data_IF_362905136018
#
_entry.id   IF_362905136018
#
_cell.length_a   1.000
_cell.length_b   1.000
_cell.length_c   1.000
_cell.angle_alpha   90.00
_cell.angle_beta   90.00
_cell.angle_gamma   90.00
#
_symmetry.space_group_name_H-M   'P 1'
#
loop_
_entity.id
_entity.type
_entity.pdbx_description
1 polymer ?
#
# COMPACT_ATOMS: atom_id res chain seq x y z
N UNK A 1 47.20 9.11 -28.90
CA UNK A 1 46.88 8.69 -27.09
C UNK A 1 45.93 9.69 -26.06
N UNK A 2 45.66 10.66 -26.55
CA UNK A 2 45.12 11.85 -26.07
C UNK A 2 43.01 10.98 -26.36
N UNK A 3 42.83 11.03 -27.26
CA UNK A 3 41.47 10.56 -28.05
C UNK A 3 40.88 9.13 -27.72
N UNK A 4 42.01 8.23 -27.24
CA UNK A 4 41.69 7.00 -26.48
C UNK A 4 41.55 7.25 -24.90
N UNK A 5 42.20 7.89 -24.29
CA UNK A 5 41.75 8.25 -22.92
C UNK A 5 40.27 8.86 -22.77
N UNK A 6 39.57 9.86 -23.95
CA UNK A 6 38.57 10.18 -23.77
C UNK A 6 37.46 9.47 -23.69
N UNK A 7 37.99 8.45 -24.70
CA UNK A 7 36.69 7.33 -24.85
C UNK A 7 36.14 6.43 -23.79
N UNK A 8 37.52 5.93 -23.34
CA UNK A 8 37.51 5.19 -21.99
C UNK A 8 36.95 5.80 -20.66
N UNK A 9 36.87 7.08 -20.91
CA UNK A 9 36.21 8.10 -19.68
C UNK A 9 34.46 8.10 -20.17
N UNK A 10 34.34 8.23 -21.83
CA UNK A 10 33.05 8.56 -21.72
C UNK A 10 32.03 7.19 -21.87
N UNK A 11 32.80 5.97 -22.21
CA UNK A 11 32.47 4.43 -21.78
C UNK A 11 32.04 4.62 -20.23
N UNK A 12 33.08 4.94 -19.73
CA UNK A 12 32.81 4.64 -17.28
C UNK A 12 31.69 5.47 -17.09
N UNK A 13 31.51 6.65 -17.86
CA UNK A 13 30.38 7.42 -17.09
C UNK A 13 29.00 6.80 -17.90
N UNK A 14 28.85 6.30 -19.15
CA UNK A 14 27.79 5.73 -19.69
C UNK A 14 27.65 4.12 -18.73
N UNK A 15 28.50 3.54 -18.49
CA UNK A 15 28.34 2.33 -17.69
C UNK A 15 27.86 2.41 -16.23
N UNK A 16 27.88 3.98 -15.87
CA UNK A 16 27.67 4.00 -14.11
C UNK A 16 26.06 4.39 -14.32
N UNK A 17 25.66 4.88 -15.72
CA UNK A 17 24.12 5.49 -15.74
C UNK A 17 22.91 3.85 -15.74
N UNK A 18 23.44 3.00 -16.07
CA UNK A 18 22.73 1.61 -15.70
C UNK A 18 22.86 1.46 -14.95
N UNK A 19 21.65 1.51 -13.89
CA UNK A 19 21.09 0.76 -12.85
C UNK A 19 20.67 1.36 -11.91
N UNK A 20 20.48 2.19 -11.20
CA UNK A 20 19.94 2.38 -9.99
C UNK A 20 19.02 2.50 -10.13
N UNK A 21 18.28 0.69 -10.63
CA UNK A 21 17.35 0.16 -9.86
C UNK A 21 16.94 -0.18 -8.83
N UNK A 22 16.30 1.37 -7.93
CA UNK A 22 15.72 0.53 -6.34
C UNK A 22 15.59 -0.91 -6.17
N UNK A 23 16.31 -1.42 -5.51
CA UNK A 23 16.21 -2.67 -4.85
C UNK A 23 15.17 -2.59 -4.09
N UNK A 24 14.08 -3.55 -4.72
CA UNK A 24 13.05 -3.36 -3.98
C UNK A 24 12.94 -3.62 -2.21
N UNK A 25 12.75 -2.70 -1.34
CA UNK A 25 13.10 -3.06 -0.22
C UNK A 25 11.33 -3.58 0.79
N UNK A 26 11.54 -4.49 1.69
CA UNK A 26 10.89 -5.50 1.67
C UNK A 26 10.06 -5.05 3.53
N UNK A 27 10.82 -4.00 3.59
CA UNK A 27 10.74 -3.92 5.01
C UNK A 27 9.30 -3.27 5.43
N UNK A 28 8.42 -2.98 4.45
CA UNK A 28 6.73 -2.63 4.94
C UNK A 28 6.45 -3.85 5.05
N UNK A 29 6.58 -4.90 4.42
CA UNK A 29 6.01 -6.43 4.53
C UNK A 29 6.94 -7.29 5.91
N UNK A 30 8.09 -6.44 6.03
CA UNK A 30 8.74 -7.21 7.47
C UNK A 30 7.59 -6.44 8.32
N UNK A 31 7.42 -5.16 8.97
CA UNK A 31 6.53 -4.48 9.60
C UNK A 31 5.51 -5.17 9.48
N UNK A 32 4.76 -5.33 8.72
CA UNK A 32 3.26 -6.22 8.37
C UNK A 32 3.61 -7.66 8.97
N UNK A 33 4.59 -8.52 8.75
CA UNK A 33 4.75 -9.97 9.32
C UNK A 33 4.75 -9.65 10.90
N UNK A 34 6.12 -9.05 11.39
CA UNK A 34 5.91 -8.57 12.84
C UNK A 34 4.85 -8.02 13.41
N UNK A 35 3.69 -7.64 13.01
CA UNK A 35 2.45 -6.74 13.39
C UNK A 35 1.27 -8.27 13.56
N UNK A 36 1.47 -8.82 12.47
CA UNK A 36 0.65 -9.31 12.22
C UNK A 36 0.57 -10.90 12.58
N UNK A 37 1.60 -11.53 12.08
CA UNK A 37 2.10 -13.12 12.67
C UNK A 37 3.69 -12.89 13.02
N UNK A 38 3.78 -12.29 14.23
CA UNK A 38 4.87 -11.77 14.81
C UNK A 38 5.66 -13.55 14.63
N UNK A 39 4.91 -14.68 15.12
CA UNK A 39 5.80 -15.76 15.21
C UNK A 39 6.47 -16.48 14.03
N UNK A 40 6.15 -15.58 12.79
CA UNK A 40 6.51 -15.81 11.49
C UNK A 40 7.87 -15.06 11.15
N UNK A 41 8.05 -14.06 11.91
CA UNK A 41 9.16 -12.80 11.76
C UNK A 41 10.47 -13.69 11.59
N UNK A 42 10.48 -14.44 12.96
CA UNK A 42 11.96 -14.91 12.94
C UNK A 42 12.39 -16.12 12.07
N UNK A 43 11.57 -16.26 10.97
CA UNK A 43 11.61 -17.36 10.47
C UNK A 43 11.32 -17.50 9.07
N UNK A 44 11.68 -15.81 8.48
CA UNK A 44 11.14 -15.45 6.71
C UNK A 44 12.02 -14.80 6.51
N UNK A 45 12.75 -15.34 5.52
CA UNK A 45 13.16 -14.21 3.95
C UNK A 45 13.11 -13.90 3.05
N UNK A 46 13.18 -12.37 2.83
CA UNK A 46 12.99 -11.75 1.41
C UNK A 46 13.96 -11.82 0.74
N UNK A 47 13.82 -12.15 -0.44
CA UNK A 47 14.72 -11.82 -1.45
C UNK A 47 14.27 -11.12 -2.84
N UNK A 48 14.64 -10.62 -3.25
CA UNK A 48 14.41 -9.79 -4.50
C UNK A 48 14.49 -10.79 -5.94
N UNK A 49 13.56 -10.88 -6.92
CA UNK A 49 14.14 -11.39 -8.34
C UNK A 49 13.20 -10.27 -9.41
N UNK A 50 13.87 -9.94 -10.51
CA UNK A 50 13.40 -9.66 -11.77
C UNK A 50 12.17 -10.44 -12.06
N UNK A 51 11.13 -9.45 -12.89
CA UNK A 51 10.24 -10.02 -13.73
C UNK A 51 10.20 -9.01 -14.84
N UNK A 52 9.68 -9.22 -15.62
CA UNK A 52 9.66 -8.73 -17.23
C UNK A 52 8.18 -8.89 -17.27
N UNK A 53 6.98 -9.31 -16.73
CA UNK A 53 5.40 -9.89 -16.89
C UNK A 53 4.72 -9.52 -16.21
N UNK A 54 5.14 -9.06 -15.13
CA UNK A 54 3.68 -8.74 -13.49
C UNK A 54 4.42 -9.06 -12.89
N UNK A 55 3.81 -9.01 -11.89
CA UNK A 55 3.90 -9.44 -10.01
C UNK A 55 3.81 -10.91 -10.12
N UNK A 56 5.23 -11.74 -9.39
CA UNK A 56 5.58 -12.72 -9.54
C UNK A 56 6.14 -12.62 -7.81
N UNK A 57 5.51 -14.03 -7.23
CA UNK A 57 6.52 -14.76 -5.99
C UNK A 57 6.94 -16.62 -6.19
N UNK A 58 8.32 -16.55 -5.41
CA UNK A 58 8.63 -17.98 -5.09
C UNK A 58 8.54 -18.24 -3.80
N UNK A 59 8.21 -19.45 -3.43
CA UNK A 59 8.16 -20.06 -2.40
C UNK A 59 8.73 -21.12 -2.30
N UNK A 60 9.92 -21.03 -1.09
CA UNK A 60 10.60 -22.37 -0.44
C UNK A 60 11.20 -22.57 0.92
N UNK A 61 11.06 -23.30 1.08
CA UNK A 61 11.45 -23.73 2.52
C UNK A 61 13.23 -24.01 2.50
N UNK A 62 13.79 -22.94 3.39
CA UNK A 62 15.40 -23.37 3.01
C UNK A 62 16.18 -23.62 4.47
N UNK A 63 16.46 -24.75 4.94
CA UNK A 63 16.20 -25.19 6.16
C UNK A 63 15.33 -25.11 7.35
N UNK A 64 15.53 -24.15 8.31
CA UNK A 64 14.18 -23.71 9.00
C UNK A 64 13.28 -22.39 9.13
N UNK A 65 13.86 -21.47 7.26
CA UNK A 65 12.93 -20.70 7.21
C UNK A 65 12.30 -20.70 5.74
N UNK A 66 11.32 -19.75 5.83
CA UNK A 66 10.49 -19.81 4.50
C UNK A 66 11.23 -18.58 4.10
N UNK A 67 11.40 -19.36 2.85
CA UNK A 67 11.74 -17.86 1.59
C UNK A 67 10.99 -17.82 0.48
N UNK A 68 10.94 -15.95 0.94
CA UNK A 68 9.79 -15.74 -0.26
C UNK A 68 10.51 -14.59 -0.91
N UNK A 69 10.67 -14.94 -2.33
CA UNK A 69 11.45 -14.31 -3.64
C UNK A 69 10.17 -13.89 -3.95
N UNK A 70 10.32 -12.17 -4.29
CA UNK A 70 9.75 -11.60 -5.01
C UNK A 70 9.95 -10.50 -5.85
N UNK A 71 9.01 -10.06 -7.05
CA UNK A 71 9.39 -9.03 -7.63
C UNK A 71 9.46 -7.58 -6.81
N UNK A 72 8.44 -7.68 -5.77
CA UNK A 72 8.31 -5.85 -4.84
C UNK A 72 7.91 -6.40 -3.75
N UNK A 73 7.32 -5.14 -2.98
CA UNK A 73 6.82 -5.48 -1.56
C UNK A 73 5.04 -5.96 -1.78
N UNK A 74 4.07 -5.86 -2.89
CA UNK A 74 3.25 -6.65 -2.59
C UNK A 74 3.55 -7.58 -3.28
N UNK A 75 4.33 -8.40 -4.34
CA UNK A 75 4.22 -9.83 -4.40
C UNK A 75 4.64 -10.60 -3.36
N UNK A 76 5.54 -9.67 -2.14
CA UNK A 76 5.87 -11.00 -1.11
C UNK A 76 4.91 -10.63 -0.59
N UNK A 77 3.78 -9.61 -0.21
CA UNK A 77 3.08 -9.97 0.70
C UNK A 77 2.01 -10.87 0.62
N UNK A 78 1.98 -11.11 -0.53
CA UNK A 78 0.81 -12.09 -1.06
C UNK A 78 1.61 -13.58 -0.93
N UNK A 79 3.02 -13.17 -1.60
CA UNK A 79 3.54 -14.68 -1.01
C UNK A 79 3.40 -14.84 0.50
N UNK A 80 3.64 -14.31 1.31
CA UNK A 80 3.52 -14.77 2.86
C UNK A 80 1.73 -14.62 2.94
N UNK A 81 1.00 -14.33 2.20
CA UNK A 81 -0.45 -14.58 2.55
C UNK A 81 -0.73 -16.21 2.07
N UNK A 82 0.01 -16.00 0.95
CA UNK A 82 -0.07 -17.42 -0.12
C UNK A 82 0.41 -18.62 1.06
N UNK A 83 1.23 -18.36 1.53
CA UNK A 83 1.73 -19.34 2.78
C UNK A 83 0.78 -19.78 4.49
N UNK A 84 0.77 -18.74 4.32
CA UNK A 84 -0.73 -18.89 5.54
C UNK A 84 -1.57 -19.60 5.10
N UNK A 85 -1.96 -19.40 4.20
CA UNK A 85 -3.89 -20.21 3.80
C UNK A 85 -3.49 -21.21 2.90
N UNK A 86 -2.53 -21.84 2.22
CA UNK A 86 -2.35 -22.61 2.15
C UNK A 86 -1.41 -23.86 2.54
N UNK A 87 -0.25 -23.23 3.63
CA UNK A 87 0.05 -23.96 4.41
C UNK A 87 -0.09 -24.31 6.00
N UNK A 88 -0.45 -22.54 6.23
CA UNK A 88 -0.56 -22.58 7.50
C UNK A 88 -1.96 -22.76 8.05
N UNK A 89 -3.31 -22.94 7.17
CA UNK A 89 -4.51 -22.87 7.39
C UNK A 89 -4.71 -21.62 8.46
N UNK A 90 -3.75 -20.60 8.19
CA UNK A 90 -4.63 -19.24 8.53
C UNK A 90 -4.89 -17.93 7.19
N UNK A 91 -5.43 -17.26 8.24
CA UNK A 91 -6.24 -16.02 7.32
C UNK A 91 -6.66 -14.98 8.16
N UNK A 92 -6.17 -13.64 7.34
CA UNK A 92 -6.66 -12.47 7.84
C UNK A 92 -7.97 -11.95 6.97
N UNK A 93 -9.01 -11.66 7.42
CA UNK A 93 -10.40 -11.43 6.88
C UNK A 93 -11.30 -10.49 7.23
N UNK A 94 -12.16 -9.63 7.26
CA UNK A 94 -12.97 -8.49 7.41
C UNK A 94 -14.36 -9.07 8.54
N UNK A 95 -14.23 -10.80 8.54
CA UNK A 95 -15.21 -11.37 9.44
C UNK A 95 -14.41 -12.30 10.22
N UNK A 96 -13.16 -11.84 10.65
CA UNK A 96 -12.33 -11.75 11.96
C UNK A 96 -10.82 -12.12 11.50
N UNK A 97 -10.10 -12.55 11.96
CA UNK A 97 -8.45 -12.86 12.39
C UNK A 97 -8.13 -14.22 12.60
N UNK A 98 -7.52 -15.10 11.78
CA UNK A 98 -7.55 -16.60 12.36
C UNK A 98 -5.81 -16.22 12.01
N UNK A 99 -4.84 -15.38 12.87
CA UNK A 99 -3.27 -16.03 12.84
C UNK A 99 -2.53 -16.49 14.20
N UNK A 100 -3.44 -17.20 14.83
CA UNK A 100 -2.63 -17.96 15.74
C UNK A 100 -1.36 -18.84 15.43
N UNK A 101 -0.78 -18.43 16.48
CA UNK A 101 1.07 -19.46 16.12
C UNK A 101 0.30 -21.11 15.34
N UNK A 102 0.95 -21.57 14.20
CA UNK A 102 1.14 -22.88 13.99
C UNK A 102 2.23 -23.37 15.35
N UNK A 103 2.25 -24.62 15.55
CA UNK A 103 3.22 -25.57 16.32
C UNK A 103 4.54 -25.68 15.77
N UNK A 104 4.22 -26.12 14.25
CA UNK A 104 5.81 -26.25 13.22
C UNK A 104 5.52 -25.98 12.32
N UNK A 105 6.46 -25.23 11.48
CA UNK A 105 6.61 -24.28 10.42
C UNK A 105 6.32 -25.55 8.95
N UNK A 106 5.10 -25.43 8.79
CA UNK A 106 5.26 -26.44 7.70
C UNK A 106 5.67 -26.00 6.39
N UNK A 107 6.83 -27.01 5.89
CA UNK A 107 7.77 -27.23 4.97
C UNK A 107 7.09 -27.30 3.50
N UNK A 108 7.79 -26.54 2.92
CA UNK A 108 7.30 -26.23 0.87
C UNK A 108 8.49 -27.64 0.58
N UNK A 109 7.51 -28.66 0.21
CA UNK A 109 8.61 -29.59 -0.71
C UNK A 109 9.22 -29.50 -1.91
N UNK A 110 8.23 -28.57 -2.92
CA UNK A 110 9.16 -28.09 -3.66
C UNK A 110 8.87 -26.41 -4.41
N UNK A 111 9.42 -25.74 -4.62
CA UNK A 111 9.31 -24.25 -4.94
C UNK A 111 7.91 -24.10 -5.90
N UNK A 112 7.36 -23.34 -5.05
CA UNK A 112 6.05 -22.70 -5.52
C UNK A 112 6.12 -21.58 -6.21
N UNK A 113 5.71 -21.45 -7.43
CA UNK A 113 5.91 -20.09 -8.26
C UNK A 113 4.28 -19.80 -8.61
N UNK A 114 4.07 -18.41 -8.38
CA UNK A 114 2.69 -17.85 -8.93
C UNK A 114 3.04 -16.75 -8.75
N UNK A 115 2.44 -16.09 -10.26
CA UNK A 115 3.02 -14.78 -11.41
C UNK A 115 1.40 -14.41 -11.80
N UNK A 116 1.19 -13.14 -11.91
CA UNK A 116 -0.02 -12.34 -12.19
C UNK A 116 0.37 -11.53 -13.60
N UNK A 117 -0.78 -11.16 -14.31
CA UNK A 117 -0.47 -10.75 -15.58
C UNK A 117 -1.40 -9.19 -15.33
N UNK A 118 -1.75 -9.39 -14.44
CA UNK A 118 -2.92 -7.73 -13.77
C UNK A 118 -2.07 -6.81 -13.62
N UNK A 119 -1.45 -6.11 -14.31
CA UNK A 119 -1.19 -4.41 -13.92
C UNK A 119 -1.62 -3.63 -12.87
N UNK A 120 -2.75 -3.89 -12.45
CA UNK A 120 -3.21 -3.44 -11.60
C UNK A 120 -4.53 -4.22 -11.07
N UNK A 121 -4.70 -3.96 -9.41
CA UNK A 121 -5.46 -5.09 -8.84
C UNK A 121 -6.12 -3.84 -7.77
N UNK A 122 -7.15 -3.49 -8.19
CA UNK A 122 -8.20 -1.96 -7.90
C UNK A 122 -8.65 -2.33 -6.65
N UNK A 123 -8.46 -1.49 -5.55
CA UNK A 123 -9.99 -1.61 -4.12
C UNK A 123 -10.34 -0.04 -4.11
N UNK A 124 -11.36 -0.52 -2.99
CA UNK A 124 -12.07 0.59 -2.84
C UNK A 124 -13.53 1.59 -4.05
N UNK A 125 -14.42 2.05 -3.54
CA UNK A 125 -14.87 2.80 -4.31
C UNK A 125 -15.61 4.10 -3.87
N UNK A 126 -16.22 5.10 -3.95
CA UNK A 126 -16.49 6.45 -3.15
C UNK A 126 -17.47 5.97 -2.28
N UNK A 127 -18.44 4.65 -2.57
CA UNK A 127 -19.04 4.92 -1.42
C UNK A 127 -18.98 4.33 0.04
N UNK A 128 -17.91 3.30 -0.32
CA UNK A 128 -17.11 2.48 0.82
C UNK A 128 -16.77 3.80 1.76
N UNK A 129 -16.10 5.26 1.46
CA UNK A 129 -15.76 6.04 2.32
C UNK A 129 -16.56 6.34 2.93
N UNK A 130 -17.95 6.18 2.65
CA UNK A 130 -19.04 7.26 3.40
C UNK A 130 -19.77 5.93 4.22
N UNK A 131 -19.88 4.69 3.67
CA UNK A 131 -20.99 3.94 4.70
C UNK A 131 -20.10 3.02 5.69
N UNK A 132 -18.69 2.51 5.16
CA UNK A 132 -17.30 2.06 6.17
C UNK A 132 -16.93 3.04 6.80
N UNK A 133 -15.79 3.51 5.58
CA UNK A 133 -14.96 4.35 6.47
C UNK A 133 -14.65 5.59 6.83
N UNK A 134 -15.88 6.45 6.83
CA UNK A 134 -15.85 7.21 7.29
C UNK A 134 -15.40 8.10 8.84
N UNK A 135 -14.71 7.73 9.49
CA UNK A 135 -14.22 7.74 10.66
C UNK A 135 -13.05 6.65 11.12
N UNK A 136 -12.65 5.72 9.92
CA UNK A 136 -11.53 5.05 10.14
C UNK A 136 -10.67 5.80 10.63
N UNK A 137 -9.69 5.26 11.60
CA UNK A 137 -8.67 6.17 12.17
C UNK A 137 -7.28 5.49 12.20
N UNK A 138 -6.19 5.47 12.20
CA UNK A 138 -5.01 4.84 11.86
C UNK A 138 -4.95 3.20 11.85
N UNK A 139 -5.74 3.18 12.91
CA UNK A 139 -5.06 1.53 13.24
C UNK A 139 -6.44 0.56 12.76
N UNK A 140 -7.25 1.37 12.27
CA UNK A 140 -8.53 0.80 11.08
C UNK A 140 -8.06 1.02 9.74
N UNK A 141 -7.07 1.57 9.64
CA UNK A 141 -6.69 2.35 7.63
C UNK A 141 -5.40 0.94 8.11
N UNK A 142 -4.56 1.01 9.19
CA UNK A 142 -3.22 0.00 8.91
C UNK A 142 -3.75 -1.57 8.84
N UNK A 143 -4.90 -1.65 9.47
CA UNK A 143 -5.49 -3.23 9.33
C UNK A 143 -5.94 -2.81 7.61
N UNK A 144 -6.76 -2.39 7.67
CA UNK A 144 -7.13 -2.22 6.22
C UNK A 144 -5.70 -2.24 4.81
N UNK A 145 -5.22 -1.22 5.00
CA UNK A 145 -3.67 -1.32 4.26
C UNK A 145 -3.12 -2.92 3.92
N UNK A 146 -2.69 -3.43 5.38
CA UNK A 146 -2.20 -4.89 5.57
C UNK A 146 -2.73 -5.91 4.74
N UNK A 147 -4.43 -5.71 4.94
CA UNK A 147 -4.92 -6.72 4.32
C UNK A 147 -5.37 -6.59 2.71
N UNK A 148 -4.65 -5.23 2.63
CA UNK A 148 -5.46 -5.15 0.92
C UNK A 148 -3.64 -5.44 0.31
N UNK A 149 -2.41 -5.85 1.09
CA UNK A 149 -1.34 -5.93 0.46
C UNK A 149 -1.18 -7.48 0.96
N UNK A 150 -1.83 -8.52 1.61
CA UNK A 150 -1.70 -9.61 1.92
C UNK A 150 -2.47 -10.38 0.35
N UNK A 151 -3.66 -9.61 0.08
CA UNK A 151 -4.19 -9.95 -0.76
C UNK A 151 -3.97 -9.19 -2.21
N UNK A 152 -2.82 -9.06 -2.59
CA UNK A 152 -2.48 -8.35 -3.51
C UNK A 152 -2.82 -7.23 -4.08
N UNK A 153 -3.75 -6.50 -3.36
CA UNK A 153 -4.14 -4.89 -4.17
C UNK A 153 -3.11 -3.82 -4.07
N UNK A 154 -2.98 -3.41 -5.38
CA UNK A 154 -1.60 -2.88 -5.60
C UNK A 154 -1.95 -1.08 -5.99
N UNK A 155 -3.29 -1.13 -6.19
CA UNK A 155 -3.90 0.16 -6.57
C UNK A 155 -5.17 0.35 -5.79
N UNK A 156 -5.16 1.69 -4.85
CA UNK A 156 -5.89 1.73 -4.24
C UNK A 156 -6.64 3.38 -4.14
N UNK A 157 -8.33 3.82 -4.47
CA UNK A 157 -8.30 4.98 -4.29
C UNK A 157 -8.45 5.42 -2.99
N UNK A 158 -7.79 7.12 -2.99
CA UNK A 158 -7.57 7.52 -2.18
C UNK A 158 -8.43 8.95 -1.88
N UNK A 159 -9.54 8.67 -1.41
CA UNK A 159 -10.53 10.27 -1.18
C UNK A 159 -10.14 11.03 0.22
N UNK A 160 -9.58 10.02 1.11
CA UNK A 160 -9.16 11.24 2.32
C UNK A 160 -8.18 12.46 2.32
N UNK A 161 -8.58 13.53 3.20
CA UNK A 161 -8.12 14.65 3.39
C UNK A 161 -8.09 15.08 1.78
N UNK A 162 -8.72 15.11 1.03
CA UNK A 162 -9.07 15.78 0.01
C UNK A 162 -9.70 17.12 0.48
N UNK A 163 -10.57 17.06 1.53
CA UNK A 163 -11.02 18.54 2.08
C UNK A 163 -9.75 19.18 2.66
N UNK A 164 -9.05 19.16 2.75
CA UNK A 164 -7.56 20.50 3.01
C UNK A 164 -7.21 20.60 1.73
N UNK A 165 -7.27 19.56 0.59
CA UNK A 165 -6.77 20.75 -0.51
C UNK A 165 -7.68 21.25 -1.41
N UNK A 166 -8.75 21.12 -1.17
CA UNK A 166 -10.10 21.86 -1.32
C UNK A 166 -9.98 23.37 -0.86
N UNK A 167 -9.95 23.31 1.05
CA UNK A 167 -9.57 24.27 1.11
C UNK A 167 -8.75 24.74 1.05
N UNK A 168 -7.31 24.70 1.05
CA UNK A 168 -6.56 25.33 0.36
C UNK A 168 -6.43 26.07 -1.08
N UNK A 169 -7.36 24.85 -1.98
CA UNK A 169 -7.67 25.58 -3.31
C UNK A 169 -8.70 26.79 -3.67
N UNK A 170 -9.75 26.67 -2.53
CA UNK A 170 -10.90 27.63 -2.81
C UNK A 170 -10.09 28.89 -1.92
N UNK A 171 -9.24 28.66 -1.17
CA UNK A 171 -8.49 30.34 -0.28
C UNK A 171 -7.36 30.88 -1.10
N UNK A 172 -7.08 30.06 -2.41
CA UNK A 172 -6.26 30.80 -3.50
C UNK A 172 -7.25 31.31 -4.61
N UNK A 173 -8.44 31.05 -4.48
CA UNK A 173 -9.35 31.62 -5.26
C UNK A 173 -10.10 32.78 -4.86
N UNK A 174 -9.45 32.96 -3.33
CA UNK A 174 -10.12 34.30 -2.64
C UNK A 174 -11.64 34.08 -2.13
N UNK A 175 -11.95 32.90 -1.74
CA UNK A 175 -13.35 32.37 -1.21
C UNK A 175 -13.11 32.57 0.15
N UNK A 176 -14.18 33.28 1.15
CA UNK A 176 -13.90 33.25 2.54
C UNK A 176 -14.01 32.01 2.91
N UNK A 177 -13.88 32.16 4.57
CA UNK A 177 -13.54 30.88 5.12
C UNK A 177 -15.09 30.61 5.48
N UNK A 178 -16.03 31.54 5.61
CA UNK A 178 -17.42 31.13 5.26
C UNK A 178 -18.14 30.16 4.52
N UNK A 179 -17.85 30.79 2.88
CA UNK A 179 -17.98 30.08 1.82
C UNK A 179 -17.41 28.97 1.81
N UNK A 180 -16.21 28.69 2.16
CA UNK A 180 -15.43 27.10 2.32
C UNK A 180 -16.06 26.70 2.98
N UNK A 181 -16.38 26.57 4.33
CA UNK A 181 -17.00 25.77 5.10
C UNK A 181 -18.55 25.56 4.96
N UNK A 182 -18.95 26.26 4.59
CA UNK A 182 -20.72 26.28 3.53
C UNK A 182 -20.44 24.93 2.40
N UNK A 183 -19.27 25.33 1.88
CA UNK A 183 -19.19 24.14 0.67
C UNK A 183 -18.70 22.95 0.77
N UNK A 184 -17.36 22.73 2.26
CA UNK A 184 -17.28 21.49 2.59
C UNK A 184 -18.09 20.44 3.31
N UNK A 185 -18.60 19.71 2.77
CA UNK A 185 -19.00 19.02 3.42
C UNK A 185 -19.02 17.74 5.23
N UNK A 186 -19.87 17.73 5.88
CA UNK A 186 -19.18 16.76 6.76
C UNK A 186 -18.94 15.51 6.60
N UNK A 187 -18.30 14.44 7.15
CA UNK A 187 -17.24 12.93 7.00
C UNK A 187 -18.07 12.08 6.41
N UNK A 188 -19.48 11.95 6.66
CA UNK A 188 -19.93 10.80 6.35
C UNK A 188 -20.58 11.47 4.89
N UNK A 189 -20.36 12.33 4.69
CA UNK A 189 -20.77 12.56 3.05
C UNK A 189 -19.50 13.41 2.46
N UNK A 190 -18.65 13.15 2.55
CA UNK A 190 -17.23 13.69 1.96
C UNK A 190 -17.21 12.89 0.47
N UNK A 191 -17.73 11.59 0.57
CA UNK A 191 -16.96 10.87 -0.90
C UNK A 191 -18.50 11.65 -1.80
N UNK A 192 -19.81 11.47 -1.31
CA UNK A 192 -20.56 12.14 -1.88
C UNK A 192 -20.69 13.49 -2.75
N UNK A 193 -19.89 14.31 -1.96
CA UNK A 193 -19.03 15.70 -2.09
C UNK A 193 -18.32 15.57 -3.54
N UNK A 194 -17.07 14.71 -3.03
CA UNK A 194 -16.69 14.52 -4.19
C UNK A 194 -16.68 14.01 -5.26
N UNK A 195 -17.73 13.51 -5.61
CA UNK A 195 -18.47 12.85 -7.11
C UNK A 195 -19.41 14.00 -7.26
N UNK A 196 -19.62 15.06 -6.96
CA UNK A 196 -20.81 16.37 -7.20
C UNK A 196 -22.07 15.93 -6.80
N UNK A 197 -22.15 15.13 -6.04
CA UNK A 197 -23.68 15.06 -6.04
C UNK A 197 -24.25 15.94 -4.67
N UNK A 198 -23.48 16.38 -3.95
CA UNK A 198 -23.98 17.62 -2.44
C UNK A 198 -23.04 18.32 -2.54
N UNK A 199 -23.21 19.44 -1.77
CA UNK A 199 -22.33 20.59 -1.38
C UNK A 199 -22.59 20.75 0.50
N UNK A 200 -22.64 21.22 1.47
CA UNK A 200 -22.61 21.96 2.86
C UNK A 200 -23.24 20.51 3.30
N UNK A 201 -23.61 19.38 3.10
CA UNK A 201 -24.34 18.64 4.18
C UNK A 201 -23.64 17.81 4.86
N UNK A 202 -24.00 17.86 6.14
CA UNK A 202 -23.46 17.27 7.85
C UNK A 202 -22.64 18.62 7.96
N UNK A 203 -22.42 19.41 7.39
CA UNK A 203 -20.72 20.24 7.76
C UNK A 203 -21.60 21.31 8.73
N UNK A 204 -20.98 22.12 9.11
CA UNK A 204 -19.35 22.52 8.70
C UNK A 204 -18.18 21.36 9.60
N UNK A 205 -17.68 21.17 8.27
CA UNK A 205 -16.41 20.41 8.77
C UNK A 205 -15.48 21.28 9.88
N UNK A 206 -15.12 20.63 11.08
CA UNK A 206 -14.43 21.54 11.91
C UNK A 206 -13.32 21.65 12.03
N UNK A 207 -12.21 22.51 12.10
CA UNK A 207 -11.00 22.94 11.12
C UNK A 207 -9.80 21.28 11.74
N UNK A 208 -10.18 21.19 13.16
CA UNK A 208 -9.53 20.39 13.72
C UNK A 208 -9.46 18.47 12.79
N UNK A 209 -9.87 18.37 12.03
CA UNK A 209 -10.89 17.24 11.44
C UNK A 209 -10.31 17.32 10.56
N UNK A 210 -10.66 18.78 10.03
CA UNK A 210 -9.54 18.63 8.35
C UNK A 210 -8.12 18.38 8.44
N UNK A 211 -7.58 18.60 9.77
CA UNK A 211 -6.04 18.83 9.91
C UNK A 211 -5.62 17.31 10.30
N UNK A 212 -6.72 16.88 10.98
CA UNK A 212 -6.02 15.43 11.35
C UNK A 212 -6.46 14.20 10.12
N UNK A 213 -7.45 14.66 9.68
CA UNK A 213 -7.39 13.36 8.20
C UNK A 213 -6.75 14.24 7.32
N UNK A 214 -5.95 15.26 7.06
CA UNK A 214 -4.88 15.44 6.39
C UNK A 214 -3.74 14.72 7.49
N UNK A 215 -3.49 14.39 8.39
CA UNK A 215 -2.06 13.63 8.90
C UNK A 215 -2.25 12.03 8.44
N UNK A 216 -3.64 11.99 8.86
CA UNK A 216 -3.84 10.61 8.52
C UNK A 216 -3.51 10.13 7.08
N UNK A 217 -4.34 10.50 6.41
CA UNK A 217 -3.50 10.20 4.68
C UNK A 217 -2.17 10.47 4.76
N UNK A 218 -1.53 11.08 5.30
CA UNK A 218 -0.12 11.20 4.97
C UNK A 218 0.34 10.36 5.52
N UNK A 219 0.56 9.71 6.73
CA UNK A 219 0.85 8.38 7.33
C UNK A 219 0.08 7.54 6.39
N UNK A 220 -1.04 7.25 5.84
CA UNK A 220 -1.84 6.02 5.14
C UNK A 220 -0.89 5.83 3.44
N UNK A 221 -0.09 7.29 3.01
CA UNK A 221 0.22 7.03 1.24
C UNK A 221 1.59 6.62 1.95
N UNK A 222 2.20 6.84 2.73
CA UNK A 222 3.86 6.34 3.51
C UNK A 222 3.56 4.89 3.87
N UNK A 223 2.89 4.25 3.91
CA UNK A 223 2.48 2.70 3.98
C UNK A 223 1.80 2.27 3.15
N UNK A 224 1.12 3.01 2.31
CA UNK A 224 1.07 2.50 0.90
C UNK A 224 2.56 2.08 -0.14
N UNK A 225 3.00 3.46 0.04
CA UNK A 225 4.27 3.16 -0.78
C UNK A 225 4.99 2.24 -0.33
N UNK A 226 5.22 1.74 1.20
CA UNK A 226 6.55 0.86 1.26
C UNK A 226 5.56 -0.90 1.63
N UNK A 227 3.73 -0.91 0.88
CA UNK A 227 3.48 -1.94 0.32
C UNK A 227 3.27 -2.21 -0.92
N UNK A 228 3.66 -1.52 -1.94
CA UNK A 228 3.82 -1.59 -3.13
C UNK A 228 2.15 -1.15 -3.26
N UNK A 229 1.79 -0.42 -2.85
CA UNK A 229 0.39 -0.37 -3.47
C UNK A 229 0.34 1.60 -3.75
N UNK A 230 -0.05 1.79 -5.12
CA UNK A 230 -0.42 2.88 -5.50
C UNK A 230 -1.23 3.61 -5.42
N UNK A 231 -1.77 5.02 -5.05
CA UNK A 231 -2.51 5.51 -4.48
C UNK A 231 -3.07 6.29 -5.79
N UNK A 232 -4.55 6.35 -5.98
CA UNK A 232 -5.30 6.93 -7.16
C UNK A 232 -6.29 7.35 -6.12
N UNK A 233 -5.54 9.29 -6.75
CA UNK A 233 -6.31 10.48 -6.41
C UNK A 233 -7.53 10.91 -7.43
N UNK A 234 -8.75 11.35 -6.89
CA UNK A 234 -9.39 11.78 -7.73
C UNK A 234 -8.74 13.28 -7.83
N UNK A 235 -8.78 13.79 -9.20
CA UNK A 235 -8.06 14.95 -10.29
C UNK A 235 -9.35 16.18 -9.67
#
# INVERSE_FOLDING_TARGET
>A
MKILKQFFSVLFVLLCVVGTGYAATFDGVRELVSRRVPWLGKHIQFKEIASSDGDCFILQTVGKKLVVQATGANAAAVGVNWYLKYYCHRSMSHLGDQLAPVTELPVIGQPVTVKTTSIYRYALNYCTFNYTMSFYDWDDWQWELDWMALNGVNLMLVANGSEAVWQNTLRRMNYSEKEIADFITGPAYNAWWLMGNIEGWGGPMPQSQIDSRKKLVQKMLKRMKSLGIEPLMPG
#
